data_IF_336641363039
#
_entry.id   IF_336641363039
#
_cell.length_a   1.000
_cell.length_b   1.000
_cell.length_c   1.000
_cell.angle_alpha   90.00
_cell.angle_beta   90.00
_cell.angle_gamma   90.00
#
_symmetry.space_group_name_H-M   'P 1'
#
loop_
_entity.id
_entity.type
_entity.pdbx_description
1 polymer ?
#
# COMPACT_ATOMS: atom_id res chain seq x y z
N UNK A 1 9.50 39.95 29.14
CA UNK A 1 8.34 38.36 29.14
C UNK A 1 8.72 37.35 28.28
N UNK A 2 9.75 36.07 28.69
CA UNK A 2 10.15 35.29 27.86
C UNK A 2 9.43 34.11 27.76
N UNK A 3 9.79 34.31 25.88
CA UNK A 3 9.05 33.13 24.82
C UNK A 3 9.05 32.16 25.53
N UNK A 4 7.96 30.97 25.30
CA UNK A 4 8.71 29.94 25.77
C UNK A 4 9.20 29.02 24.51
N UNK A 5 10.58 27.73 25.78
CA UNK A 5 11.76 27.52 24.67
C UNK A 5 10.71 26.51 23.65
N UNK A 6 10.94 27.00 22.11
CA UNK A 6 11.05 25.78 21.39
C UNK A 6 11.42 24.80 21.51
N UNK A 7 11.87 24.37 22.31
CA UNK A 7 12.29 22.45 23.15
C UNK A 7 11.40 22.01 22.72
N UNK A 8 10.68 21.48 22.22
CA UNK A 8 9.54 19.44 22.09
C UNK A 8 10.21 18.83 21.02
N UNK A 9 11.04 17.70 21.00
CA UNK A 9 11.05 17.23 20.13
C UNK A 9 9.84 16.23 20.07
N UNK A 10 8.98 16.88 18.82
CA UNK A 10 8.03 15.78 19.12
C UNK A 10 8.29 14.66 18.43
N UNK A 11 7.58 13.46 19.02
CA UNK A 11 7.59 11.98 18.35
C UNK A 11 6.11 11.58 17.60
N UNK A 12 6.67 11.13 16.53
CA UNK A 12 5.23 10.95 15.68
C UNK A 12 4.03 10.15 16.86
N UNK A 13 4.41 9.79 17.53
CA UNK A 13 3.58 9.29 18.88
C UNK A 13 2.88 10.34 19.38
N UNK A 14 3.14 11.45 19.31
CA UNK A 14 2.43 12.47 19.89
C UNK A 14 0.73 12.71 19.48
N UNK A 15 0.52 12.09 18.01
CA UNK A 15 -0.89 12.28 17.65
C UNK A 15 -1.60 11.55 17.89
N UNK A 16 -1.83 9.81 18.60
CA UNK A 16 -2.49 9.40 19.01
C UNK A 16 -2.99 9.66 19.94
N UNK A 17 -2.53 10.50 21.16
CA UNK A 17 -3.23 11.20 22.56
C UNK A 17 -4.40 12.31 22.02
N UNK A 18 -3.91 12.80 20.85
CA UNK A 18 -5.18 13.71 20.58
C UNK A 18 -6.58 13.24 19.74
N UNK A 19 -6.59 12.18 19.68
CA UNK A 19 -7.39 11.67 19.21
C UNK A 19 -8.65 10.87 19.60
N UNK A 20 -9.67 10.91 19.00
CA UNK A 20 -10.92 9.80 19.72
C UNK A 20 -11.12 8.39 19.15
N UNK A 21 -11.32 7.71 20.60
CA UNK A 21 -12.17 6.39 20.24
C UNK A 21 -10.48 5.24 19.37
N UNK A 22 -9.10 5.52 19.39
CA UNK A 22 -8.24 4.79 18.83
C UNK A 22 -8.55 3.84 19.30
N UNK A 23 -8.01 2.77 18.22
CA UNK A 23 -7.85 1.26 18.41
C UNK A 23 -6.58 1.08 17.33
N UNK A 24 -5.84 0.45 17.86
CA UNK A 24 -4.47 -0.40 17.53
C UNK A 24 -5.35 -1.66 16.79
N UNK A 25 -4.90 -1.58 15.29
CA UNK A 25 -5.12 -3.17 14.55
C UNK A 25 -4.15 -3.71 14.17
N UNK A 26 -2.67 -3.31 14.19
CA UNK A 26 -1.84 -4.03 14.56
C UNK A 26 -0.41 -2.97 14.55
N UNK A 27 0.75 -3.71 14.71
CA UNK A 27 1.86 -2.85 14.78
C UNK A 27 1.98 -1.44 13.55
N UNK A 28 2.04 -0.63 14.14
CA UNK A 28 2.29 0.89 13.26
C UNK A 28 1.06 1.15 13.01
N UNK A 29 -0.31 0.67 13.17
CA UNK A 29 -1.79 0.71 12.47
C UNK A 29 -2.90 0.83 13.58
N UNK A 30 -3.53 1.87 13.06
CA UNK A 30 -4.42 2.87 14.28
C UNK A 30 -5.86 2.94 13.57
N UNK A 31 -6.76 2.68 14.15
CA UNK A 31 -8.04 3.53 13.28
C UNK A 31 -8.71 4.68 14.60
N UNK A 32 -9.05 5.77 14.41
CA UNK A 32 -9.78 6.44 15.31
C UNK A 32 -10.89 7.20 14.33
N UNK A 33 -11.76 7.94 15.92
CA UNK A 33 -13.04 8.64 15.08
C UNK A 33 -12.32 9.68 13.93
N UNK A 34 -12.42 10.29 13.14
CA UNK A 34 -12.22 11.52 12.52
C UNK A 34 -12.62 12.78 12.96
N UNK A 35 -11.96 14.02 12.66
CA UNK A 35 -12.18 15.07 13.87
C UNK A 35 -12.57 15.91 12.48
N UNK A 36 -12.44 15.89 11.03
CA UNK A 36 -12.49 16.58 9.93
C UNK A 36 -14.48 16.59 9.99
N UNK A 37 -15.04 15.71 10.47
CA UNK A 37 -16.29 15.26 10.10
C UNK A 37 -17.32 15.11 11.54
N UNK A 38 -18.35 15.46 12.03
CA UNK A 38 -19.34 14.67 12.82
C UNK A 38 -18.97 12.69 12.60
N UNK A 39 -18.03 12.34 13.48
CA UNK A 39 -18.06 10.77 13.04
C UNK A 39 -18.42 10.45 14.55
N UNK A 40 -19.31 9.00 14.26
CA UNK A 40 -19.97 8.57 15.37
C UNK A 40 -19.02 7.01 15.50
N UNK A 41 -18.58 6.56 14.47
CA UNK A 41 -17.58 5.40 14.04
C UNK A 41 -15.86 5.68 13.48
N UNK A 42 -15.16 5.30 14.37
CA UNK A 42 -13.85 5.03 13.48
C UNK A 42 -13.67 4.42 11.89
N UNK A 43 -13.07 6.02 11.44
CA UNK A 43 -13.44 6.40 9.95
C UNK A 43 -11.85 6.59 9.29
N UNK A 44 -10.85 7.18 10.45
CA UNK A 44 -9.67 7.98 10.32
C UNK A 44 -8.31 6.66 10.52
N UNK A 45 -8.08 6.27 9.09
CA UNK A 45 -6.91 5.23 9.54
C UNK A 45 -5.28 5.76 9.62
N UNK A 46 -4.71 5.57 10.48
CA UNK A 46 -3.63 6.04 10.62
C UNK A 46 -2.27 5.23 10.36
N UNK A 47 -1.16 5.16 9.92
CA UNK A 47 0.05 4.43 9.98
C UNK A 47 1.18 4.96 10.40
N UNK A 48 1.71 4.60 10.71
CA UNK A 48 2.86 5.17 11.80
C UNK A 48 4.20 4.07 11.19
N UNK A 49 4.87 4.56 10.10
CA UNK A 49 5.84 3.95 9.31
C UNK A 49 6.99 3.72 9.88
N UNK A 50 7.72 2.30 9.60
CA UNK A 50 8.95 2.12 10.16
C UNK A 50 10.20 3.41 10.85
N UNK A 51 9.92 4.51 9.37
CA UNK A 51 10.69 5.39 9.34
C UNK A 51 9.92 7.01 10.10
N UNK A 52 8.96 7.06 11.21
CA UNK A 52 8.39 8.06 12.00
C UNK A 52 7.59 8.32 10.97
N UNK A 53 7.36 7.86 9.65
CA UNK A 53 6.29 9.01 9.11
C UNK A 53 4.89 8.50 9.06
N UNK A 54 3.97 9.18 9.65
CA UNK A 54 2.60 9.13 10.03
C UNK A 54 1.63 9.89 8.91
N UNK A 55 1.12 8.57 8.10
CA UNK A 55 0.20 8.82 7.25
C UNK A 55 -1.36 8.60 7.54
N UNK A 56 -1.91 9.30 7.24
CA UNK A 56 -3.46 9.37 7.94
C UNK A 56 -4.52 9.64 6.39
N UNK A 57 -5.96 8.95 6.34
CA UNK A 57 -6.63 8.91 5.68
C UNK A 57 -7.84 8.64 6.35
N UNK A 58 -8.94 9.60 6.16
CA UNK A 58 -10.31 9.28 6.49
C UNK A 58 -10.87 9.07 5.31
N UNK A 59 -11.65 7.37 5.56
CA UNK A 59 -12.10 6.70 4.49
C UNK A 59 -14.14 6.99 4.55
N UNK A 60 -14.15 7.79 5.57
CA UNK A 60 -15.91 8.56 5.05
C UNK A 60 -16.05 9.99 4.72
N UNK A 61 -14.93 10.83 4.98
CA UNK A 61 -15.11 12.16 4.50
C UNK A 61 -14.34 12.58 3.67
N UNK A 62 -12.84 11.51 3.09
CA UNK A 62 -11.97 11.64 2.33
C UNK A 62 -10.55 12.67 3.32
N UNK A 63 -11.01 12.81 4.08
CA UNK A 63 -9.66 14.14 4.87
C UNK A 63 -8.48 13.30 4.30
N UNK A 64 -8.05 14.34 4.75
CA UNK A 64 -6.03 13.68 4.51
C UNK A 64 -5.26 14.38 5.61
N UNK A 65 -4.18 13.68 5.69
CA UNK A 65 -3.69 14.29 6.96
C UNK A 65 -2.91 15.81 7.43
N UNK A 66 -2.93 16.53 6.48
CA UNK A 66 -2.80 17.92 5.87
C UNK A 66 -4.38 18.43 6.93
N UNK A 67 -5.48 18.37 6.45
CA UNK A 67 -7.16 18.65 7.07
C UNK A 67 -7.01 17.77 8.34
N UNK A 68 -6.68 16.65 9.11
CA UNK A 68 -6.70 16.16 9.88
C UNK A 68 -5.67 17.12 10.90
N UNK A 69 -4.51 17.59 10.40
CA UNK A 69 -3.38 18.29 11.59
C UNK A 69 -4.48 19.59 11.46
N UNK A 70 -4.57 20.52 10.71
CA UNK A 70 -5.47 21.75 10.43
C UNK A 70 -7.10 21.50 11.64
N UNK A 71 -7.48 20.64 11.53
CA UNK A 71 -8.37 20.26 12.38
C UNK A 71 -8.47 20.15 14.06
N UNK A 72 -6.90 19.26 13.78
CA UNK A 72 -6.49 19.35 15.22
C UNK A 72 -5.42 20.11 16.14
N UNK A 73 -4.92 21.59 14.97
CA UNK A 73 -4.28 22.54 15.47
C UNK A 73 -3.10 22.21 15.89
N UNK A 74 -2.22 20.82 14.74
CA UNK A 74 -1.19 20.23 14.96
C UNK A 74 -0.13 20.81 13.38
N UNK A 75 0.88 21.61 13.59
CA UNK A 75 1.78 21.21 12.66
C UNK A 75 2.04 19.83 11.64
N UNK A 76 1.37 20.19 10.61
CA UNK A 76 1.88 18.96 9.63
C UNK A 76 3.32 18.52 9.49
N UNK A 77 3.85 19.32 10.01
CA UNK A 77 5.61 18.91 10.19
C UNK A 77 5.70 17.93 10.91
N UNK A 78 4.94 17.68 12.05
CA UNK A 78 5.10 16.29 13.11
C UNK A 78 4.95 15.59 12.50
N UNK A 79 3.86 14.83 11.25
CA UNK A 79 3.98 13.95 10.51
C UNK A 79 5.30 13.17 10.55
N UNK A 80 6.39 13.82 10.27
CA UNK A 80 7.73 13.50 9.81
C UNK A 80 8.63 13.54 10.45
N UNK A 81 9.31 12.78 10.40
CA UNK A 81 10.54 12.56 11.60
C UNK A 81 11.47 13.90 11.43
N UNK A 82 11.62 14.67 12.48
CA UNK A 82 12.87 15.89 13.09
C UNK A 82 14.15 14.96 12.48
N UNK A 83 14.36 15.20 11.21
CA UNK A 83 15.66 15.48 10.69
C UNK A 83 16.21 17.08 9.54
N UNK A 84 17.13 17.26 9.69
CA UNK A 84 17.65 18.39 8.76
C UNK A 84 17.81 18.45 7.70
N UNK A 85 17.48 16.93 7.03
CA UNK A 85 16.64 16.34 5.57
C UNK A 85 16.09 15.53 5.05
N UNK A 86 14.89 15.29 5.68
CA UNK A 86 13.98 14.05 5.16
C UNK A 86 13.84 13.53 3.75
N UNK A 87 14.90 13.20 3.02
CA UNK A 87 14.97 12.65 1.67
C UNK A 87 13.69 11.53 1.29
N UNK A 88 12.93 11.77 1.34
CA UNK A 88 12.08 10.88 0.73
C UNK A 88 12.78 9.95 -0.53
N UNK A 89 13.50 8.85 0.29
CA UNK A 89 13.86 7.61 -0.85
C UNK A 89 12.84 6.84 -1.11
N UNK A 90 12.63 6.92 -2.44
CA UNK A 90 11.49 6.35 -3.21
C UNK A 90 11.94 4.66 -3.05
N UNK A 91 11.29 4.30 -1.91
CA UNK A 91 11.50 2.75 -2.29
C UNK A 91 11.34 1.65 -3.04
N UNK A 92 12.36 1.18 -3.44
CA UNK A 92 12.64 0.24 -4.86
C UNK A 92 11.30 -1.08 -4.57
N UNK A 93 10.55 -0.99 -5.68
CA UNK A 93 9.57 -1.96 -5.83
C UNK A 93 9.54 -3.36 -5.71
N UNK A 94 9.61 -4.34 -4.73
CA UNK A 94 9.87 -5.69 -4.91
C UNK A 94 9.32 -6.58 -5.42
N UNK A 95 9.16 -6.05 -6.30
CA UNK A 95 8.16 -6.65 -7.37
C UNK A 95 7.14 -6.47 -8.12
N UNK A 96 6.05 -7.00 -8.93
CA UNK A 96 4.68 -6.81 -9.28
C UNK A 96 3.80 -7.09 -8.81
N UNK A 97 2.58 -6.45 -8.37
CA UNK A 97 1.52 -7.08 -7.80
C UNK A 97 0.89 -8.24 -8.69
N UNK A 98 -0.08 -8.64 -7.75
CA UNK A 98 -0.73 -10.38 -8.78
C UNK A 98 -1.27 -9.85 -9.43
N UNK A 99 -1.98 -8.28 -9.61
CA UNK A 99 -3.04 -7.77 -10.75
C UNK A 99 -2.14 -7.84 -11.84
N UNK A 100 -0.41 -6.61 -11.82
CA UNK A 100 0.38 -6.64 -12.72
C UNK A 100 1.02 -8.35 -13.45
N UNK A 101 0.71 -9.24 -12.72
CA UNK A 101 1.28 -10.16 -13.42
C UNK A 101 0.54 -11.26 -13.95
N UNK A 102 -0.78 -11.53 -13.36
CA UNK A 102 -1.64 -11.83 -14.28
C UNK A 102 -2.15 -11.08 -15.66
N UNK A 103 -2.25 -9.84 -15.52
CA UNK A 103 -2.33 -9.20 -16.48
C UNK A 103 -1.17 -9.53 -17.79
N UNK A 104 -0.04 -9.74 -17.32
CA UNK A 104 1.52 -9.78 -17.86
C UNK A 104 1.05 -11.21 -18.87
N UNK A 105 0.20 -12.33 -18.32
CA UNK A 105 -0.25 -13.93 -18.90
C UNK A 105 -1.65 -13.74 -19.37
N UNK A 106 -2.34 -12.78 -20.19
CA UNK A 106 -3.47 -13.08 -20.42
C UNK A 106 -3.36 -13.61 -21.61
N UNK A 107 -2.32 -13.19 -22.39
CA UNK A 107 -2.41 -13.51 -23.87
C UNK A 107 -2.40 -15.36 -23.40
N UNK A 108 -0.80 -15.69 -22.37
CA UNK A 108 -0.48 -16.94 -22.77
C UNK A 108 -1.62 -17.88 -22.24
N UNK A 109 -2.72 -17.62 -21.10
CA UNK A 109 -3.75 -18.11 -21.29
C UNK A 109 -4.61 -17.94 -22.08
N UNK A 110 -5.06 -17.47 -22.74
CA UNK A 110 -5.63 -17.57 -24.35
C UNK A 110 -5.16 -18.86 -24.93
N UNK A 111 -3.98 -18.53 -25.12
CA UNK A 111 -3.64 -19.97 -26.09
C UNK A 111 -3.64 -21.26 -25.38
N UNK A 112 -3.31 -21.28 -23.93
CA UNK A 112 -3.44 -22.64 -23.23
C UNK A 112 -5.16 -23.02 -23.39
N UNK A 113 -6.10 -22.04 -23.06
CA UNK A 113 -7.65 -22.19 -23.59
C UNK A 113 -7.63 -22.66 -24.99
N UNK A 114 -7.24 -21.97 -26.22
CA UNK A 114 -7.49 -22.47 -27.23
C UNK A 114 -6.75 -23.76 -27.91
N UNK A 115 -5.46 -23.87 -27.21
CA UNK A 115 -5.09 -25.79 -27.38
C UNK A 115 -5.75 -26.27 -26.08
N UNK A 116 -6.63 -26.38 -25.45
CA UNK A 116 -6.74 -27.01 -24.47
C UNK A 116 -7.97 -27.55 -25.02
N UNK A 117 -9.28 -26.44 -25.75
CA UNK A 117 -10.02 -26.92 -26.67
C UNK A 117 -10.03 -27.91 -28.05
N UNK A 118 -8.77 -27.19 -28.27
CA UNK A 118 -8.34 -28.17 -29.53
C UNK A 118 -8.26 -29.72 -29.30
N UNK A 119 -7.27 -30.17 -28.31
CA UNK A 119 -7.46 -31.73 -27.86
C UNK A 119 -8.51 -31.70 -27.30
N UNK A 120 -9.79 -31.11 -26.57
CA UNK A 120 -10.92 -31.88 -26.55
C UNK A 120 -11.38 -32.31 -27.77
N UNK A 121 -11.65 -31.61 -28.94
CA UNK A 121 -11.83 -31.85 -29.98
C UNK A 121 -10.84 -32.94 -30.45
N UNK A 122 -9.99 -33.50 -29.65
CA UNK A 122 -9.28 -34.85 -30.89
C UNK A 122 -8.52 -33.90 -32.06
N UNK A 123 -8.70 -32.71 -32.12
CA UNK A 123 -7.38 -32.29 -32.77
C UNK A 123 -6.07 -32.39 -32.49
N UNK A 124 -4.90 -32.37 -33.42
CA UNK A 124 -3.70 -32.27 -33.27
C UNK A 124 -3.37 -31.00 -32.99
N UNK A 125 -2.24 -30.90 -32.10
CA UNK A 125 -1.67 -29.22 -31.89
C UNK A 125 -0.40 -29.33 -32.99
N UNK A 126 -0.27 -27.82 -33.63
CA UNK A 126 0.59 -27.71 -34.56
C UNK A 126 1.92 -27.62 -33.56
N UNK A 127 3.33 -28.29 -34.27
CA UNK A 127 4.55 -28.11 -33.71
C UNK A 127 4.82 -26.76 -32.56
N UNK A 128 3.80 -25.29 -33.60
CA UNK A 128 4.43 -24.07 -32.88
C UNK A 128 3.79 -23.86 -31.66
N UNK A 129 2.84 -24.60 -31.70
CA UNK A 129 1.58 -24.31 -30.53
C UNK A 129 1.99 -25.16 -29.38
N UNK A 130 2.52 -26.47 -29.59
CA UNK A 130 3.66 -27.02 -28.28
C UNK A 130 4.97 -26.56 -28.08
N UNK A 131 5.75 -25.75 -28.62
CA UNK A 131 6.83 -25.26 -28.30
C UNK A 131 6.55 -23.99 -27.28
N UNK A 132 4.98 -23.06 -27.98
CA UNK A 132 4.87 -21.57 -27.66
C UNK A 132 4.27 -21.90 -26.29
N UNK A 133 3.48 -23.16 -26.03
CA UNK A 133 2.67 -23.53 -24.81
C UNK A 133 4.26 -24.12 -24.08
N UNK A 134 5.26 -24.61 -24.58
CA UNK A 134 6.78 -24.86 -23.40
C UNK A 134 6.80 -23.62 -22.81
N UNK A 135 6.83 -22.49 -23.69
CA UNK A 135 7.65 -21.17 -23.16
C UNK A 135 5.91 -20.75 -22.05
N UNK A 136 5.19 -20.81 -22.49
CA UNK A 136 3.89 -20.04 -21.14
C UNK A 136 3.96 -21.02 -20.17
N UNK A 137 4.64 -22.09 -20.12
CA UNK A 137 5.04 -22.68 -18.65
C UNK A 137 5.78 -22.01 -17.77
N UNK A 138 6.98 -21.87 -18.72
CA UNK A 138 8.43 -21.19 -18.16
C UNK A 138 7.94 -19.77 -17.77
N UNK A 139 7.45 -18.90 -18.52
CA UNK A 139 6.72 -17.40 -18.02
C UNK A 139 6.12 -17.86 -16.87
N UNK A 140 5.01 -18.54 -16.67
CA UNK A 140 4.03 -18.71 -15.32
C UNK A 140 4.67 -19.17 -14.43
N UNK A 141 5.74 -20.21 -14.60
CA UNK A 141 6.98 -20.62 -13.35
C UNK A 141 7.78 -19.57 -12.65
N UNK A 142 8.27 -18.55 -13.82
CA UNK A 142 9.28 -17.61 -13.55
C UNK A 142 8.29 -16.34 -12.50
N UNK A 143 6.85 -16.32 -13.37
CA UNK A 143 6.37 -15.22 -12.50
C UNK A 143 5.88 -14.70 -10.87
N UNK A 144 5.67 -16.16 -10.39
CA UNK A 144 5.80 -16.48 -9.22
C UNK A 144 7.23 -15.68 -8.51
N UNK A 145 8.32 -15.64 -9.36
CA UNK A 145 9.28 -14.69 -8.38
C UNK A 145 9.41 -13.58 -8.63
N UNK A 146 8.82 -13.11 -9.27
CA UNK A 146 8.59 -11.54 -9.42
C UNK A 146 7.41 -10.53 -8.72
N UNK A 147 6.21 -11.86 -7.46
CA UNK A 147 5.30 -11.37 -7.06
C UNK A 147 5.56 -10.01 -6.17
N UNK A 148 5.39 -9.63 -5.08
CA UNK A 148 5.30 -8.65 -4.48
C UNK A 148 5.58 -9.26 -3.17
N UNK A 149 6.72 -9.33 -2.69
CA UNK A 149 6.83 -9.97 -1.04
C UNK A 149 7.23 -11.51 -1.40
N UNK A 150 7.56 -12.03 -2.81
CA UNK A 150 8.50 -13.42 -2.98
C UNK A 150 10.12 -13.46 -2.64
N UNK A 151 10.14 -12.21 -1.67
CA UNK A 151 11.89 -12.66 -1.37
C UNK A 151 11.95 -11.57 0.08
#
# INVERSE_FOLDING_TARGET
>A
MNAPNLETSYQSNDIIPRLHKVKRLSEGRYIAICPCHEDTRPSLAITIKPDGVVLMKCFACGADGLQVCESLGINPASLFPHSDNPKYEKQPRLGFSSWQLLHSLEKDMLVVLISAKMLVRGEALPESDINYLSEVVMRINEALQYLEGAR
#
